data_IF_480058252570
#
_entry.id   IF_480058252570
#
_cell.length_a   1.000
_cell.length_b   1.000
_cell.length_c   1.000
_cell.angle_alpha   90.00
_cell.angle_beta   90.00
_cell.angle_gamma   90.00
#
_symmetry.space_group_name_H-M   'P 1'
#
loop_
_entity.id
_entity.type
_entity.pdbx_description
1 polymer ?
#
# COMPACT_ATOMS: atom_id res chain seq x y z
N UNK A 1 -8.60 -24.11 -37.39
CA UNK A 1 -8.11 -24.88 -36.08
C UNK A 1 -9.11 -24.32 -34.72
N UNK A 2 -9.93 -25.32 -34.39
CA UNK A 2 -10.54 -24.38 -33.00
C UNK A 2 -9.83 -24.45 -32.30
N UNK A 3 -9.29 -23.09 -31.44
CA UNK A 3 -8.83 -23.20 -30.21
C UNK A 3 -9.11 -23.90 -29.23
N UNK A 4 -9.91 -23.91 -28.96
CA UNK A 4 -11.03 -24.53 -27.81
C UNK A 4 -11.59 -25.35 -27.95
N UNK A 5 -11.68 -26.82 -27.00
CA UNK A 5 -12.21 -28.16 -26.63
C UNK A 5 -13.73 -27.46 -25.98
N UNK A 6 -14.31 -28.45 -26.44
CA UNK A 6 -15.59 -28.44 -25.51
C UNK A 6 -15.33 -29.68 -24.21
N UNK A 7 -14.28 -30.12 -24.13
CA UNK A 7 -14.41 -31.08 -23.38
C UNK A 7 -12.99 -30.52 -22.62
N UNK A 8 -12.76 -30.72 -21.23
CA UNK A 8 -12.12 -30.05 -20.05
C UNK A 8 -10.52 -30.80 -20.15
N UNK A 9 -11.05 -31.96 -21.08
CA UNK A 9 -9.90 -33.01 -20.81
C UNK A 9 -8.93 -33.20 -21.92
N UNK A 10 -7.50 -32.79 -21.85
CA UNK A 10 -6.48 -33.05 -22.36
C UNK A 10 -5.78 -34.45 -22.54
N UNK A 11 -6.20 -35.22 -23.54
CA UNK A 11 -5.02 -36.73 -23.73
C UNK A 11 -4.26 -36.08 -24.51
N UNK A 12 -2.85 -36.75 -24.19
CA UNK A 12 -1.61 -36.68 -25.35
C UNK A 12 -0.57 -37.87 -24.93
N UNK A 13 -0.06 -38.38 -26.15
CA UNK A 13 0.73 -39.74 -25.93
C UNK A 13 2.28 -39.05 -25.91
N UNK A 14 2.83 -39.65 -24.97
CA UNK A 14 4.13 -39.80 -24.49
C UNK A 14 5.04 -40.38 -23.79
N UNK A 15 5.66 -40.97 -24.65
CA UNK A 15 7.30 -42.04 -24.32
C UNK A 15 6.27 -43.83 -24.38
N UNK A 16 5.27 -44.14 -25.22
CA UNK A 16 4.79 -44.84 -25.38
C UNK A 16 3.00 -45.37 -24.16
N UNK A 17 2.92 -43.90 -23.76
CA UNK A 17 1.80 -44.38 -22.63
C UNK A 17 1.20 -43.09 -22.92
N UNK A 18 -0.43 -43.00 -22.86
CA UNK A 18 -1.04 -42.07 -23.13
C UNK A 18 -1.24 -41.45 -21.63
N UNK A 19 -1.31 -39.50 -22.15
CA UNK A 19 -1.58 -38.76 -20.32
C UNK A 19 -2.61 -38.42 -20.41
N UNK A 20 -3.45 -37.70 -19.21
CA UNK A 20 -4.22 -37.40 -19.68
C UNK A 20 -4.37 -36.26 -18.62
N UNK A 21 -5.00 -34.80 -19.24
CA UNK A 21 -4.71 -33.49 -17.62
C UNK A 21 -6.36 -33.28 -18.08
N UNK A 22 -7.04 -33.32 -16.73
CA UNK A 22 -8.41 -33.10 -16.61
C UNK A 22 -8.57 -31.62 -15.99
N UNK A 23 -8.88 -30.58 -16.97
CA UNK A 23 -8.95 -29.25 -15.90
C UNK A 23 -10.89 -28.69 -15.70
N UNK A 24 -11.59 -29.37 -15.23
CA UNK A 24 -13.04 -29.52 -15.38
C UNK A 24 -13.13 -28.43 -14.05
N UNK A 25 -12.31 -28.71 -12.53
CA UNK A 25 -11.89 -27.69 -11.68
C UNK A 25 -11.48 -26.85 -11.25
N UNK A 26 -10.39 -26.39 -12.82
CA UNK A 26 -9.34 -25.33 -12.46
C UNK A 26 -9.88 -24.33 -13.09
N UNK A 27 -9.27 -22.91 -12.37
CA UNK A 27 -9.78 -21.44 -13.07
C UNK A 27 -8.16 -21.14 -13.20
N UNK A 28 -8.50 -20.51 -14.82
CA UNK A 28 -7.41 -20.26 -15.35
C UNK A 28 -7.24 -18.55 -14.74
N UNK A 29 -6.69 -18.34 -13.74
CA UNK A 29 -5.87 -16.75 -14.25
C UNK A 29 -4.77 -16.21 -14.76
N UNK A 30 -4.92 -15.29 -15.81
CA UNK A 30 -4.04 -14.74 -16.78
C UNK A 30 -4.05 -13.35 -16.52
N UNK A 31 -2.95 -12.55 -16.25
CA UNK A 31 -2.61 -11.64 -16.09
C UNK A 31 -1.67 -11.01 -17.24
N UNK A 32 -1.64 -9.72 -17.72
CA UNK A 32 -1.27 -8.96 -18.60
C UNK A 32 -1.17 -7.55 -18.75
N UNK A 33 -0.25 -6.76 -19.61
CA UNK A 33 -0.41 -6.15 -19.37
C UNK A 33 -0.95 -5.53 -20.68
N UNK A 34 -1.16 -6.61 -21.59
CA UNK A 34 -1.69 -6.16 -23.10
C UNK A 34 -3.44 -4.98 -22.77
N UNK A 35 -3.71 -4.12 -23.48
CA UNK A 35 -4.89 -3.23 -23.54
C UNK A 35 -4.99 -2.03 -22.89
N UNK A 36 -3.36 -1.63 -22.11
CA UNK A 36 -3.27 -0.91 -21.28
C UNK A 36 -3.18 0.48 -21.53
N UNK A 37 -2.95 0.90 -22.96
CA UNK A 37 -2.57 2.08 -23.53
C UNK A 37 -4.05 1.91 -24.11
N UNK A 38 -4.88 1.22 -24.61
CA UNK A 38 -6.31 1.82 -25.02
C UNK A 38 -7.24 1.65 -23.83
N UNK A 39 -7.55 1.00 -22.98
CA UNK A 39 -7.80 1.16 -21.37
C UNK A 39 -7.49 2.70 -20.95
N UNK A 40 -6.44 3.08 -20.75
CA UNK A 40 -5.79 4.71 -20.26
C UNK A 40 -6.84 5.69 -21.42
N UNK A 41 -6.69 5.37 -22.73
CA UNK A 41 -7.79 6.42 -23.24
C UNK A 41 -8.95 6.30 -23.14
N UNK A 42 -9.60 5.40 -22.85
CA UNK A 42 -11.37 4.77 -22.60
C UNK A 42 -11.47 6.06 -21.14
N UNK A 43 -10.62 5.92 -20.39
CA UNK A 43 -10.19 6.25 -19.11
C UNK A 43 -9.98 7.79 -19.05
N UNK A 44 -10.18 8.41 -19.25
CA UNK A 44 -9.04 10.02 -19.97
C UNK A 44 -10.73 10.57 -20.32
N UNK A 45 -11.63 9.73 -21.08
CA UNK A 45 -12.54 10.49 -21.70
C UNK A 45 -14.16 10.68 -20.66
N UNK A 46 -13.66 9.75 -19.28
CA UNK A 46 -14.70 10.36 -18.13
C UNK A 46 -14.35 11.24 -17.16
N UNK A 47 -14.61 11.81 -16.00
CA UNK A 47 -14.39 12.70 -14.92
C UNK A 47 -13.84 11.46 -14.16
N UNK A 48 -14.81 11.20 -13.67
CA UNK A 48 -14.36 9.74 -12.47
C UNK A 48 -14.38 8.29 -12.95
N UNK A 49 -13.79 7.56 -12.28
CA UNK A 49 -13.80 5.87 -12.30
C UNK A 49 -15.11 5.59 -12.67
N UNK A 50 -16.19 5.64 -11.22
CA UNK A 50 -17.39 5.35 -11.46
C UNK A 50 -18.46 5.75 -12.78
N UNK A 51 -17.94 6.54 -13.49
CA UNK A 51 -18.83 6.07 -14.73
C UNK A 51 -18.18 6.12 -15.74
N UNK A 52 -17.10 4.85 -15.65
CA UNK A 52 -16.57 4.28 -16.92
C UNK A 52 -17.30 2.86 -17.27
N UNK A 53 -17.74 2.69 -18.29
CA UNK A 53 -18.38 1.57 -18.80
C UNK A 53 -17.63 0.20 -18.65
N UNK A 54 -17.54 -0.66 -17.31
CA UNK A 54 -17.59 -2.25 -17.68
C UNK A 54 -17.25 -2.75 -18.44
N UNK A 55 -18.26 -2.82 -19.66
CA UNK A 55 -18.33 -3.24 -21.40
C UNK A 55 -17.64 -2.70 -22.13
N UNK A 56 -17.06 -1.31 -21.51
CA UNK A 56 -16.28 -0.78 -22.42
C UNK A 56 -14.68 -1.23 -22.48
N UNK A 57 -14.81 -1.31 -20.81
CA UNK A 57 -12.82 -1.58 -20.87
C UNK A 57 -12.73 -3.13 -21.41
N UNK A 58 -13.82 -3.89 -20.76
CA UNK A 58 -13.69 -5.14 -21.42
C UNK A 58 -13.77 -5.36 -23.12
N UNK A 59 -13.91 -4.49 -23.75
CA UNK A 59 -14.30 -4.86 -25.07
C UNK A 59 -12.65 -4.60 -25.24
N UNK A 60 -11.98 -3.29 -25.28
CA UNK A 60 -10.86 -2.92 -26.00
C UNK A 60 -9.86 -3.73 -25.27
N UNK A 61 -10.10 -4.15 -23.99
CA UNK A 61 -8.81 -5.22 -23.62
C UNK A 61 -8.88 -6.71 -24.50
N UNK A 62 -10.34 -7.27 -24.83
CA UNK A 62 -10.25 -8.13 -25.51
C UNK A 62 -10.14 -8.13 -26.72
N UNK A 63 -10.16 -7.01 -27.69
CA UNK A 63 -9.74 -6.85 -28.72
C UNK A 63 -8.13 -6.14 -28.94
N UNK A 64 -7.42 -5.80 -28.07
CA UNK A 64 -5.90 -5.68 -27.68
C UNK A 64 -5.57 -7.23 -28.08
N UNK A 65 -6.31 -8.11 -27.27
CA UNK A 65 -5.51 -9.42 -26.82
C UNK A 65 -5.89 -10.60 -28.15
N UNK A 66 -6.79 -9.86 -29.18
CA UNK A 66 -7.15 -10.78 -30.17
C UNK A 66 -5.97 -10.21 -31.58
N UNK A 67 -5.61 -8.55 -31.02
CA UNK A 67 -4.75 -8.30 -32.39
C UNK A 67 -3.25 -8.63 -31.56
N UNK A 68 -3.51 -8.72 -30.63
CA UNK A 68 -2.01 -9.42 -29.72
C UNK A 68 -1.59 -10.94 -30.81
N UNK A 69 -2.64 -11.97 -30.55
CA UNK A 69 -2.89 -13.05 -31.23
C UNK A 69 -4.03 -13.50 -31.95
N UNK A 70 -3.77 -12.81 -33.05
CA UNK A 70 -4.80 -13.15 -34.45
C UNK A 70 -5.12 -14.05 -34.86
N UNK A 71 -3.99 -15.34 -34.54
CA UNK A 71 -4.65 -16.36 -34.85
C UNK A 71 -5.06 -16.85 -34.19
N UNK A 72 -5.27 -17.01 -32.90
CA UNK A 72 -5.82 -17.70 -31.75
C UNK A 72 -7.12 -17.19 -31.57
N UNK A 73 -7.32 -15.57 -32.36
CA UNK A 73 -8.54 -15.06 -31.64
C UNK A 73 -8.51 -14.83 -29.93
N UNK A 74 -7.77 -14.93 -28.89
CA UNK A 74 -7.39 -15.12 -27.72
C UNK A 74 -8.20 -14.65 -26.90
N UNK A 75 -8.72 -13.27 -26.94
CA UNK A 75 -9.75 -12.32 -26.21
C UNK A 75 -10.84 -13.19 -26.72
N UNK A 76 -11.54 -14.08 -27.69
CA UNK A 76 -12.60 -14.48 -27.65
C UNK A 76 -12.53 -15.81 -26.59
N UNK A 77 -11.29 -16.08 -26.60
CA UNK A 77 -11.78 -17.13 -25.76
C UNK A 77 -11.58 -17.07 -24.30
N UNK A 78 -11.62 -15.92 -23.93
CA UNK A 78 -11.31 -15.46 -22.71
C UNK A 78 -13.02 -15.05 -22.12
N UNK A 79 -13.24 -15.87 -20.81
CA UNK A 79 -15.03 -15.36 -20.46
C UNK A 79 -14.85 -14.02 -20.01
N UNK A 80 -13.96 -13.67 -18.74
CA UNK A 80 -14.02 -12.79 -18.39
C UNK A 80 -12.96 -11.91 -18.76
N UNK A 81 -12.94 -10.35 -18.32
CA UNK A 81 -11.46 -9.43 -18.52
C UNK A 81 -12.05 -8.62 -16.81
N UNK A 82 -11.22 -8.50 -15.72
CA UNK A 82 -11.09 -7.48 -15.04
C UNK A 82 -10.24 -6.63 -15.20
N UNK A 83 -10.59 -5.42 -15.47
CA UNK A 83 -9.49 -4.08 -16.05
C UNK A 83 -8.93 -3.60 -14.21
N UNK A 84 -7.44 -3.86 -14.32
CA UNK A 84 -7.38 -2.99 -13.25
C UNK A 84 -6.61 -1.69 -13.68
N UNK A 85 -7.52 -0.59 -13.12
CA UNK A 85 -7.29 0.85 -13.11
C UNK A 85 -5.80 1.55 -12.56
N UNK A 86 -4.93 1.97 -13.78
CA UNK A 86 -3.83 2.59 -12.89
C UNK A 86 -4.47 3.52 -11.97
N UNK A 87 -3.52 3.68 -10.51
CA UNK A 87 -3.81 4.25 -9.44
C UNK A 87 -3.68 5.66 -9.50
N UNK A 88 -4.97 6.52 -9.21
CA UNK A 88 -4.86 7.80 -9.10
C UNK A 88 -4.22 8.29 -7.83
N UNK A 89 -4.17 9.49 -7.55
CA UNK A 89 -3.42 9.94 -6.21
C UNK A 89 -3.88 9.11 -5.03
N UNK A 90 -5.15 9.73 -4.48
CA UNK A 90 -6.00 9.32 -3.56
C UNK A 90 -5.86 7.67 -3.50
N UNK A 91 -5.54 6.80 -4.68
CA UNK A 91 -5.55 5.18 -4.27
C UNK A 91 -4.21 5.07 -3.66
N UNK A 92 -3.19 5.96 -4.04
CA UNK A 92 -1.73 5.90 -3.53
C UNK A 92 -1.95 6.50 -1.85
N UNK A 93 -2.56 7.11 -1.44
CA UNK A 93 -2.14 8.07 -0.33
C UNK A 93 -3.11 6.89 0.50
N UNK A 94 -4.44 5.83 -0.08
CA UNK A 94 -4.85 5.16 1.27
C UNK A 94 -3.87 3.81 0.98
N UNK A 95 -3.24 3.45 -0.04
CA UNK A 95 -2.33 2.64 -0.09
C UNK A 95 -1.36 2.97 1.25
N UNK A 96 -0.78 3.89 1.58
CA UNK A 96 0.45 4.15 1.75
C UNK A 96 -0.19 4.48 3.29
N UNK A 97 -1.14 5.33 3.77
CA UNK A 97 -1.89 4.65 4.89
C UNK A 97 -2.19 3.24 5.61
N UNK A 98 -2.54 2.66 4.26
CA UNK A 98 -2.72 0.76 4.69
C UNK A 98 -1.34 0.30 5.19
N UNK A 99 -0.34 0.65 4.26
CA UNK A 99 1.23 -0.05 4.72
C UNK A 99 1.66 1.01 6.11
N UNK A 100 1.10 2.03 6.70
CA UNK A 100 1.63 2.54 7.87
C UNK A 100 0.76 1.97 9.04
N UNK A 101 -0.76 1.32 8.68
CA UNK A 101 -1.16 0.69 9.87
C UNK A 101 -0.39 -0.59 10.06
N UNK A 102 -0.05 -1.49 8.93
CA UNK A 102 0.96 -2.74 8.58
C UNK A 102 1.82 -2.32 9.65
N UNK A 103 2.85 -1.49 9.29
CA UNK A 103 4.13 -0.98 10.06
C UNK A 103 3.91 -1.22 11.16
N UNK A 104 3.01 -0.66 11.93
CA UNK A 104 2.65 -0.68 13.15
C UNK A 104 2.15 -1.95 13.71
N UNK A 105 1.21 -2.78 13.35
CA UNK A 105 0.99 -4.44 13.77
C UNK A 105 2.27 -4.93 13.56
N UNK A 106 2.92 -4.93 12.63
CA UNK A 106 4.48 -5.99 12.36
C UNK A 106 5.12 -5.71 13.49
N UNK A 107 5.27 -4.64 13.83
CA UNK A 107 6.77 -4.10 15.43
C UNK A 107 6.19 -3.99 16.57
N UNK A 108 4.68 -4.12 16.88
CA UNK A 108 4.20 -4.23 17.71
C UNK A 108 5.04 -4.99 19.02
N UNK A 109 5.38 -4.21 20.10
CA UNK A 109 5.87 -5.03 21.47
C UNK A 109 7.12 -5.74 20.92
N UNK A 110 7.83 -5.26 19.68
CA UNK A 110 9.15 -5.41 19.40
C UNK A 110 9.46 -4.39 19.57
N UNK A 111 9.17 -3.23 19.20
CA UNK A 111 9.81 -2.00 18.80
C UNK A 111 9.13 -0.64 19.44
N UNK A 112 7.90 -0.97 19.76
CA UNK A 112 7.29 -0.12 20.76
C UNK A 112 5.64 -0.75 20.99
N UNK A 113 5.39 -0.17 21.87
CA UNK A 113 3.96 -0.59 22.35
C UNK A 113 2.93 -0.27 21.44
N UNK A 114 3.17 0.97 20.75
CA UNK A 114 2.12 1.63 19.46
C UNK A 114 3.02 2.56 18.61
N UNK A 115 2.32 2.70 17.43
CA UNK A 115 3.13 3.58 16.58
C UNK A 115 1.43 4.38 16.23
N UNK A 116 1.32 5.80 16.68
CA UNK A 116 0.67 6.74 16.25
C UNK A 116 1.10 7.10 15.38
N UNK A 117 0.27 7.83 13.98
CA UNK A 117 0.52 8.14 12.77
C UNK A 117 -0.60 9.44 12.45
N UNK A 118 -0.17 10.47 12.38
CA UNK A 118 -1.47 11.39 12.18
C UNK A 118 -1.69 10.91 10.69
N UNK A 119 -3.40 11.22 10.47
CA UNK A 119 -3.67 11.03 8.94
C UNK A 119 -3.06 11.90 7.99
N UNK A 120 -2.88 12.57 8.03
CA UNK A 120 -2.19 13.85 7.32
C UNK A 120 -0.80 13.25 6.29
N UNK A 121 0.11 12.38 7.06
CA UNK A 121 1.48 11.73 6.62
C UNK A 121 0.97 10.54 5.31
N UNK A 122 0.31 9.91 5.39
CA UNK A 122 -0.09 9.41 4.03
C UNK A 122 -0.19 10.42 2.90
N UNK A 123 -0.98 11.27 2.66
CA UNK A 123 -0.96 12.50 1.78
C UNK A 123 0.18 13.28 1.58
N UNK A 124 0.84 13.62 2.73
CA UNK A 124 2.41 13.64 2.46
C UNK A 124 3.54 12.96 1.84
N UNK A 125 3.39 11.77 2.36
CA UNK A 125 4.38 10.95 1.60
C UNK A 125 3.83 10.57 0.13
N UNK A 126 2.84 10.37 0.13
CA UNK A 126 2.68 10.42 -1.62
C UNK A 126 3.09 11.50 -2.44
N UNK A 127 3.29 12.40 -2.25
CA UNK A 127 4.19 13.82 -2.66
C UNK A 127 5.56 13.70 -2.75
N UNK A 128 6.18 12.98 -1.87
CA UNK A 128 7.42 12.55 -2.19
C UNK A 128 7.77 12.70 -3.41
N UNK A 129 8.51 12.91 -4.48
CA UNK A 129 9.75 12.42 -5.64
C UNK A 129 9.75 10.98 -5.40
N UNK A 130 10.34 10.00 -4.75
CA UNK A 130 10.28 8.67 -4.61
C UNK A 130 8.90 8.24 -5.42
N UNK A 131 7.73 8.84 -5.54
CA UNK A 131 6.57 8.53 -5.83
C UNK A 131 6.04 8.83 -7.33
N UNK A 132 6.57 8.17 -8.43
CA UNK A 132 6.40 8.52 -9.60
C UNK A 132 4.96 8.47 -10.60
N UNK A 133 4.53 10.02 -10.82
CA UNK A 133 3.46 10.48 -11.43
C UNK A 133 3.64 10.67 -12.79
N UNK A 134 2.48 9.96 -13.68
CA UNK A 134 2.71 10.22 -15.07
C UNK A 134 1.66 11.17 -15.31
N UNK A 135 1.47 12.29 -16.02
CA UNK A 135 -0.22 12.86 -17.10
C UNK A 135 -0.19 12.60 -18.39
N UNK A 136 -1.48 11.80 -18.45
CA UNK A 136 -1.92 11.08 -19.67
C UNK A 136 -3.09 12.08 -20.12
N UNK A 137 -2.82 12.66 -21.12
CA UNK A 137 -3.97 13.44 -22.12
C UNK A 137 -4.75 13.03 -23.25
N UNK A 138 -6.00 13.32 -23.70
CA UNK A 138 -7.09 12.66 -24.70
C UNK A 138 -6.52 14.22 -25.29
N UNK A 139 -6.33 14.27 -26.47
CA UNK A 139 -6.40 15.13 -27.84
C UNK A 139 -7.78 14.56 -28.84
N UNK A 140 -8.71 15.33 -28.66
CA UNK A 140 -9.41 15.24 -29.65
C UNK A 140 -9.71 16.21 -30.56
N UNK A 141 -9.86 15.90 -31.86
CA UNK A 141 -10.16 17.44 -32.81
C UNK A 141 -8.67 18.27 -32.72
N UNK A 142 -7.13 17.79 -32.22
CA UNK A 142 -6.48 18.80 -32.12
C UNK A 142 -6.24 19.76 -30.66
N UNK A 143 -6.93 19.26 -30.28
CA UNK A 143 -7.15 20.14 -28.65
C UNK A 143 -7.15 19.31 -27.66
N UNK A 144 -6.33 19.44 -26.54
CA UNK A 144 -6.28 18.37 -25.16
C UNK A 144 -8.02 18.65 -24.67
N UNK A 145 -8.64 17.71 -24.41
CA UNK A 145 -9.67 17.88 -23.92
C UNK A 145 -10.22 17.79 -22.64
N UNK A 146 -8.94 16.80 -22.19
CA UNK A 146 -8.92 16.65 -20.51
C UNK A 146 -7.88 15.87 -20.46
N UNK A 147 -6.89 15.96 -19.04
CA UNK A 147 -5.69 15.64 -18.75
C UNK A 147 -6.13 14.97 -17.33
N UNK A 148 -5.06 13.62 -16.85
CA UNK A 148 -5.74 12.67 -15.86
C UNK A 148 -4.02 12.78 -15.02
N UNK A 149 -4.15 12.65 -13.98
CA UNK A 149 -2.32 11.96 -13.49
C UNK A 149 -2.38 10.64 -13.14
N UNK A 150 -2.12 9.97 -13.01
CA UNK A 150 -1.70 8.16 -12.54
C UNK A 150 -0.26 8.07 -12.36
N UNK A 151 -0.44 7.40 -10.99
CA UNK A 151 0.82 6.44 -10.79
C UNK A 151 1.85 5.87 -11.86
N UNK A 152 3.08 6.05 -11.73
CA UNK A 152 3.79 5.53 -13.38
C UNK A 152 3.86 3.93 -13.25
N UNK A 153 3.86 3.85 -11.89
CA UNK A 153 4.37 2.32 -11.59
C UNK A 153 3.62 1.89 -10.53
N UNK A 154 2.00 2.01 -10.90
CA UNK A 154 1.49 1.73 -9.86
C UNK A 154 1.97 2.26 -8.58
N UNK A 155 1.54 1.29 -7.33
CA UNK A 155 1.76 1.34 -6.19
C UNK A 155 3.42 0.65 -5.76
N UNK A 156 4.43 0.40 -6.63
CA UNK A 156 5.31 -0.53 -6.36
C UNK A 156 6.40 0.62 -5.77
N UNK A 157 6.85 1.87 -6.38
CA UNK A 157 7.29 2.87 -5.67
C UNK A 157 7.31 3.34 -3.94
N UNK A 158 5.63 3.02 -3.65
CA UNK A 158 5.00 3.20 -2.33
C UNK A 158 6.04 2.54 -0.77
N UNK A 159 6.27 1.31 -1.34
CA UNK A 159 7.07 0.11 -0.66
C UNK A 159 8.58 0.78 -0.50
N UNK A 160 9.56 0.80 -2.04
CA UNK A 160 10.82 0.85 -2.29
C UNK A 160 11.14 2.81 -1.45
N UNK A 161 9.77 3.64 -1.64
CA UNK A 161 10.08 4.90 -1.54
C UNK A 161 9.61 5.41 -0.05
N UNK A 162 8.58 6.04 0.33
CA UNK A 162 8.22 6.58 1.07
C UNK A 162 8.26 6.02 2.82
N UNK A 163 7.75 4.56 2.77
CA UNK A 163 7.39 3.64 3.66
C UNK A 163 9.25 2.92 3.96
N UNK A 164 9.99 2.60 2.94
CA UNK A 164 11.52 2.78 3.38
C UNK A 164 12.08 3.52 4.10
N UNK A 165 11.66 4.83 4.00
CA UNK A 165 12.01 6.18 4.31
C UNK A 165 12.02 5.92 5.55
N UNK A 166 11.38 6.49 5.97
CA UNK A 166 10.27 6.18 7.37
C UNK A 166 10.42 5.23 8.16
N UNK A 167 10.42 3.79 7.27
CA UNK A 167 10.93 2.34 8.35
C UNK A 167 12.26 3.05 8.81
N UNK A 168 13.46 3.18 8.12
CA UNK A 168 14.77 3.97 7.89
C UNK A 168 15.14 4.33 9.31
N UNK A 169 14.62 5.91 9.32
CA UNK A 169 14.44 6.77 10.54
C UNK A 169 14.01 6.21 11.52
N UNK A 170 13.07 5.45 11.51
CA UNK A 170 12.12 4.71 13.22
C UNK A 170 13.50 3.74 13.30
N UNK A 171 13.60 2.97 12.59
CA UNK A 171 14.88 2.08 12.85
C UNK A 171 16.11 2.81 13.48
N UNK A 172 16.94 3.40 13.28
CA UNK A 172 18.14 4.04 13.52
C UNK A 172 17.98 5.22 14.46
N UNK A 173 16.35 6.12 14.55
CA UNK A 173 16.43 6.45 16.01
C UNK A 173 15.87 6.38 17.26
N UNK A 174 14.78 5.39 17.20
CA UNK A 174 14.19 4.49 18.24
C UNK A 174 14.87 3.63 19.01
N UNK A 175 16.58 3.85 18.63
CA UNK A 175 17.18 2.92 19.49
C UNK A 175 17.90 3.34 20.50
N UNK A 176 18.18 3.07 21.75
CA UNK A 176 17.87 1.10 22.02
C UNK A 176 15.98 1.26 22.41
N UNK A 177 15.15 0.15 21.33
CA UNK A 177 13.84 -0.27 21.41
C UNK A 177 13.02 -0.70 22.86
N UNK A 178 11.94 0.15 22.84
CA UNK A 178 10.89 -0.15 24.01
C UNK A 178 10.12 -0.46 23.56
N UNK A 179 9.20 -1.83 24.18
CA UNK A 179 8.64 -2.15 23.24
C UNK A 179 7.21 -1.80 24.35
N UNK A 180 7.12 -0.92 25.46
CA UNK A 180 6.66 -0.63 26.03
C UNK A 180 6.18 1.06 25.84
N UNK A 181 7.01 1.43 24.61
CA UNK A 181 6.89 3.03 24.27
C UNK A 181 5.39 3.36 23.34
N UNK A 182 5.20 4.06 23.62
CA UNK A 182 4.39 4.87 22.03
C UNK A 182 5.37 5.73 21.85
N UNK A 183 5.05 5.22 19.87
CA UNK A 183 5.54 6.05 19.48
C UNK A 183 4.55 7.30 18.58
N UNK A 184 5.04 8.57 18.20
CA UNK A 184 3.97 9.27 17.68
C UNK A 184 4.95 10.22 16.45
N UNK A 185 4.18 9.90 15.12
CA UNK A 185 4.54 10.42 14.21
C UNK A 185 4.09 11.88 14.05
N UNK A 186 4.04 12.88 13.80
CA UNK A 186 3.42 13.74 13.33
C UNK A 186 3.84 15.13 12.32
N UNK A 187 3.34 15.38 11.32
CA UNK A 187 4.10 17.01 10.65
C UNK A 187 3.32 18.34 11.19
N UNK A 188 4.83 18.96 10.59
CA UNK A 188 4.26 20.36 11.38
C UNK A 188 3.74 21.04 9.52
N UNK A 189 2.59 21.61 9.93
CA UNK A 189 1.87 22.32 8.52
C UNK A 189 3.02 22.86 7.24
N UNK A 190 3.25 23.99 8.22
CA UNK A 190 4.24 25.14 7.68
C UNK A 190 5.59 24.98 7.33
N UNK A 191 6.11 24.05 8.23
CA UNK A 191 7.97 23.61 7.68
C UNK A 191 7.48 22.02 6.82
N UNK A 192 6.58 21.37 6.93
CA UNK A 192 6.55 20.08 6.19
C UNK A 192 7.29 19.00 7.09
N UNK A 193 7.99 19.36 8.08
CA UNK A 193 9.10 18.35 8.74
C UNK A 193 8.02 17.43 9.64
N UNK A 194 8.89 16.16 9.68
CA UNK A 194 7.90 15.38 10.47
C UNK A 194 8.85 15.20 11.54
N UNK A 195 8.22 14.48 12.85
CA UNK A 195 8.59 14.51 14.06
C UNK A 195 8.73 13.20 14.80
N UNK A 196 9.25 12.35 15.31
CA UNK A 196 8.97 10.96 15.94
C UNK A 196 9.20 11.55 17.26
N UNK A 197 7.92 11.21 18.27
CA UNK A 197 8.53 11.28 19.53
C UNK A 197 8.11 10.06 20.19
N UNK A 198 8.58 9.60 21.20
CA UNK A 198 8.30 8.65 21.87
C UNK A 198 7.91 8.78 23.24
N UNK A 199 7.21 8.22 24.02
CA UNK A 199 6.82 8.68 24.82
C UNK A 199 6.67 6.79 25.83
N UNK A 200 7.29 7.10 26.97
CA UNK A 200 7.34 6.23 27.88
C UNK A 200 7.29 6.38 28.96
N UNK A 201 6.85 4.96 30.23
CA UNK A 201 6.93 6.08 31.72
C UNK A 201 7.87 5.98 32.03
N UNK A 202 8.42 7.13 33.08
CA UNK A 202 9.81 7.43 33.88
C UNK A 202 10.11 6.61 34.37
N UNK A 203 10.77 5.75 34.16
CA UNK A 203 12.00 5.00 34.80
C UNK A 203 11.64 6.11 36.38
N UNK A 204 11.53 5.73 37.76
CA UNK A 204 11.79 6.27 38.60
C UNK A 204 12.85 6.04 38.93
N UNK A 205 14.40 7.05 38.31
CA UNK A 205 15.58 7.57 38.67
C UNK A 205 15.19 6.88 40.23
N UNK A 206 16.21 5.84 40.74
CA UNK A 206 16.76 6.21 41.85
C UNK A 206 17.12 6.81 42.52
N UNK A 207 16.18 7.88 43.21
CA UNK A 207 16.53 8.90 43.99
C UNK A 207 17.40 7.87 45.53
N UNK A 208 18.44 7.67 45.64
CA UNK A 208 19.15 7.36 46.69
C UNK A 208 18.77 8.02 47.99
N UNK A 209 17.50 6.97 48.38
CA UNK A 209 17.20 7.02 49.77
C UNK A 209 18.34 7.18 50.71
N UNK A 210 18.31 8.19 50.96
CA UNK A 210 19.25 8.27 52.49
C UNK A 210 17.97 7.77 53.41
N UNK A 211 18.10 6.57 54.33
CA UNK A 211 17.04 6.45 55.27
C UNK A 211 16.77 7.46 56.35
N UNK A 212 15.59 7.74 56.31
CA UNK A 212 14.96 7.53 57.51
C UNK A 212 13.65 6.83 57.81
N UNK A 213 13.36 6.39 59.18
CA UNK A 213 12.61 5.29 59.32
C UNK A 213 11.16 6.22 59.99
N UNK A 214 9.95 5.80 59.64
CA UNK A 214 9.13 5.67 60.62
C UNK A 214 8.01 4.37 59.93
N UNK A 215 7.59 3.87 60.62
CA UNK A 215 6.03 3.00 60.37
C UNK A 215 4.79 3.24 60.81
N UNK A 216 3.92 3.10 59.93
CA UNK A 216 2.52 2.77 60.10
C UNK A 216 0.91 3.40 59.16
N UNK A 217 0.87 2.00 58.55
CA UNK A 217 -0.49 1.27 58.43
C UNK A 217 -1.84 2.01 58.00
N UNK A 218 -2.40 0.75 57.39
CA UNK A 218 -3.81 1.10 56.87
C UNK A 218 -4.29 2.32 55.93
N UNK A 219 -4.39 1.63 54.64
CA UNK A 219 -5.76 1.83 54.19
C UNK A 219 -5.48 0.86 52.73
N UNK A 220 -6.56 0.36 52.49
CA UNK A 220 -6.91 -0.10 51.04
C UNK A 220 -6.84 0.71 49.65
N UNK A 221 -5.56 1.15 49.41
CA UNK A 221 -5.37 2.32 48.42
C UNK A 221 -6.13 0.86 47.08
N UNK A 222 -7.34 1.34 46.44
CA UNK A 222 -7.20 2.06 45.12
C UNK A 222 -5.85 2.18 44.34
N UNK A 223 -4.91 1.34 43.85
CA UNK A 223 -3.58 2.14 43.07
C UNK A 223 -4.06 2.80 41.71
N UNK A 224 -4.50 3.67 41.78
CA UNK A 224 -4.74 4.72 40.71
C UNK A 224 -3.32 5.46 41.08
N UNK A 225 -2.20 4.99 40.81
CA UNK A 225 -0.78 5.59 40.76
C UNK A 225 -0.53 6.03 39.83
N UNK A 226 -0.38 7.43 39.94
CA UNK A 226 -0.37 8.52 38.74
C UNK A 226 0.76 8.14 38.11
N UNK A 227 0.86 7.42 37.23
CA UNK A 227 2.62 7.35 36.65
C UNK A 227 2.84 8.39 35.71
N UNK A 228 4.26 8.93 35.66
CA UNK A 228 4.32 10.51 34.98
C UNK A 228 5.07 9.02 33.81
N UNK A 229 4.46 10.13 32.64
CA UNK A 229 4.96 9.39 31.30
C UNK A 229 6.02 10.80 30.58
N UNK A 230 7.18 10.68 30.40
CA UNK A 230 8.23 11.28 29.38
C UNK A 230 8.30 10.95 28.47
N UNK A 231 8.20 12.00 27.70
CA UNK A 231 7.96 12.36 25.86
C UNK A 231 9.24 12.74 25.59
N UNK A 232 10.40 12.35 24.71
CA UNK A 232 11.45 12.93 24.04
C UNK A 232 11.20 12.43 22.17
N UNK A 233 11.37 13.92 21.79
CA UNK A 233 11.62 13.38 20.17
C UNK A 233 13.00 13.07 19.98
N UNK A 234 12.65 11.89 19.27
CA UNK A 234 13.44 10.96 18.89
C UNK A 234 14.25 11.92 17.43
N UNK A 235 13.49 12.32 16.60
CA UNK A 235 14.03 12.96 15.36
C UNK A 235 13.34 13.77 15.04
N UNK A 236 13.41 14.84 14.40
CA UNK A 236 12.98 15.50 13.56
C UNK A 236 13.51 16.05 11.92
N UNK A 237 12.99 16.51 11.16
CA UNK A 237 13.49 16.97 10.02
C UNK A 237 12.79 16.79 8.59
N UNK A 238 12.78 16.70 7.43
CA UNK A 238 12.54 16.53 6.37
C UNK A 238 12.35 15.00 5.72
N UNK A 239 11.37 14.46 4.89
CA UNK A 239 12.11 13.51 4.30
C UNK A 239 12.43 14.26 2.53
N UNK A 240 14.36 13.79 2.49
CA UNK A 240 14.73 13.79 1.26
C UNK A 240 14.92 12.65 1.02
#
# INVERSE_FOLDING_TARGET
MEAVSESSQFSYYKHGVTKNIDTANVIFVLVSDIGVGEMEQVMIQYDTRDEIPTVQLERVVKSALDDQWKRLDFGKMIDQVIPFLPFEHQHIVEIIALKLRQLDENYRGKYWHRLWIEDNIADYMSRLDSVHYKVRSAVVNGKVKSSKVFAKYGARDVETGPIQLLKSKLLRYLRPFNPDAEIRISQDVDTKEISIVSCAKEEAKQKKRTKSKQRSHTAADIDDEFVSIGCVTKWSGRFE
#
